data_IF_043274115265
#
_entry.id   IF_043274115265
#
_cell.length_a   1.000
_cell.length_b   1.000
_cell.length_c   1.000
_cell.angle_alpha   90.00
_cell.angle_beta   90.00
_cell.angle_gamma   90.00
#
_symmetry.space_group_name_H-M   'P 1'
#
loop_
_entity.id
_entity.type
_entity.pdbx_description
1 polymer ?
#
# COMPACT_ATOMS: atom_id res chain seq x y z
N UNK A 1 -0.46 -11.64 17.14
CA UNK A 1 -1.00 -12.49 15.92
C UNK A 1 -1.37 -11.47 14.45
N UNK A 2 -0.48 -12.14 13.58
CA UNK A 2 -0.82 -11.46 12.42
C UNK A 2 -2.34 -11.46 11.80
N UNK A 3 -2.80 -10.27 11.27
CA UNK A 3 -3.87 -10.14 10.51
C UNK A 3 -3.76 -10.16 9.60
N UNK A 4 -4.68 -11.33 8.46
CA UNK A 4 -4.67 -11.74 7.16
C UNK A 4 -6.02 -10.82 6.52
N UNK A 5 -5.55 -10.38 5.31
CA UNK A 5 -6.11 -9.52 4.84
C UNK A 5 -6.26 -9.97 3.19
N UNK A 6 -7.17 -9.00 2.34
CA UNK A 6 -7.04 -9.25 0.65
C UNK A 6 -7.47 -7.87 0.10
N UNK A 7 -6.99 -7.75 -1.11
CA UNK A 7 -7.75 -6.65 -2.15
C UNK A 7 -9.13 -6.81 -2.32
N UNK A 8 -9.70 -5.39 -2.31
CA UNK A 8 -10.71 -5.71 -3.19
C UNK A 8 -10.71 -6.12 -4.93
N UNK A 9 -11.82 -7.48 -4.89
CA UNK A 9 -11.21 -7.86 -6.35
C UNK A 9 -12.42 -7.43 -7.20
N UNK A 10 -11.82 -6.80 -8.45
CA UNK A 10 -12.85 -6.66 -9.97
C UNK A 10 -13.99 -7.43 -9.97
N UNK A 11 -14.15 -8.56 -9.84
CA UNK A 11 -14.70 -9.66 -9.56
C UNK A 11 -16.25 -9.37 -8.96
N UNK A 12 -15.89 -8.94 -7.93
CA UNK A 12 -16.40 -8.54 -6.74
C UNK A 12 -17.13 -7.04 -6.65
N UNK A 13 -18.35 -6.80 -6.77
CA UNK A 13 -19.26 -5.38 -7.41
C UNK A 13 -18.97 -4.40 -6.03
N UNK A 14 -19.18 -5.13 -4.74
CA UNK A 14 -19.17 -4.46 -3.66
C UNK A 14 -18.69 -4.41 -2.60
N UNK A 15 -18.14 -3.76 -1.58
CA UNK A 15 -17.46 -4.06 -0.53
C UNK A 15 -17.81 -5.32 0.32
N UNK A 16 -19.14 -5.01 0.25
CA UNK A 16 -20.02 -6.45 1.04
C UNK A 16 -19.90 -7.87 0.40
N UNK A 17 -19.62 -8.05 -0.34
CA UNK A 17 -19.18 -9.06 -1.45
C UNK A 17 -17.78 -9.66 -1.12
N UNK A 18 -17.35 -8.65 -1.31
CA UNK A 18 -15.19 -8.38 -0.56
C UNK A 18 -15.56 -9.11 0.63
N UNK A 19 -15.99 -8.33 2.00
CA UNK A 19 -16.22 -8.99 3.28
C UNK A 19 -16.68 -10.30 2.92
N UNK A 20 -17.67 -10.36 2.70
CA UNK A 20 -18.47 -11.70 2.52
C UNK A 20 -17.47 -12.95 2.17
N UNK A 21 -16.74 -12.35 1.05
CA UNK A 21 -15.52 -13.47 0.52
C UNK A 21 -14.27 -13.84 1.86
N UNK A 22 -13.78 -12.14 2.11
CA UNK A 22 -12.45 -12.43 3.28
C UNK A 22 -12.87 -12.86 4.34
N UNK A 23 -14.29 -13.05 4.88
CA UNK A 23 -14.82 -13.75 6.34
C UNK A 23 -14.89 -15.21 5.82
N UNK A 24 -15.38 -15.48 4.78
CA UNK A 24 -15.74 -17.26 4.29
C UNK A 24 -13.96 -17.73 4.08
N UNK A 25 -12.76 -17.11 3.62
CA UNK A 25 -11.85 -17.31 4.10
C UNK A 25 -11.06 -17.44 5.46
N UNK A 26 -11.82 -16.65 6.16
CA UNK A 26 -10.91 -16.10 7.66
C UNK A 26 -9.92 -15.34 7.63
N UNK A 27 -10.30 -14.38 6.59
CA UNK A 27 -9.45 -13.13 6.63
C UNK A 27 -10.15 -11.78 7.50
N UNK A 28 -9.13 -11.06 7.94
CA UNK A 28 -9.95 -10.16 8.85
C UNK A 28 -9.97 -8.73 8.47
N UNK A 29 -9.55 -8.38 7.64
CA UNK A 29 -9.99 -7.05 6.54
C UNK A 29 -9.81 -7.12 5.30
N UNK A 30 -10.47 -6.06 4.47
CA UNK A 30 -10.40 -6.20 3.03
C UNK A 30 -9.23 -4.47 2.91
N UNK A 31 -8.46 -4.68 1.73
CA UNK A 31 -8.17 -3.39 1.53
C UNK A 31 -9.00 -2.41 0.42
N UNK A 32 -9.13 -1.83 1.02
CA UNK A 32 -10.40 -1.29 -0.54
C UNK A 32 -9.54 -0.40 -1.74
N UNK A 33 -9.52 -0.84 -2.84
CA UNK A 33 -8.54 -0.44 -4.12
C UNK A 33 -9.54 1.21 -4.94
N UNK A 34 -9.17 2.01 -4.45
CA UNK A 34 -9.29 3.33 -4.73
C UNK A 34 -9.45 3.91 -6.52
N UNK A 35 -8.52 2.95 -7.20
CA UNK A 35 -8.45 3.03 -8.64
C UNK A 35 -9.90 2.61 -8.90
N UNK A 36 -10.67 1.56 -8.20
CA UNK A 36 -12.25 1.17 -8.72
C UNK A 36 -12.65 2.56 -8.38
N UNK A 37 -13.68 2.79 -9.74
CA UNK A 37 -14.81 3.65 -9.59
C UNK A 37 -15.79 3.76 -8.56
N UNK A 38 -15.97 2.81 -7.82
CA UNK A 38 -17.33 2.47 -6.74
C UNK A 38 -16.14 3.00 -5.55
N UNK A 39 -15.00 2.74 -5.49
CA UNK A 39 -14.30 2.89 -4.54
C UNK A 39 -13.94 4.31 -4.04
N UNK A 40 -13.67 5.29 -4.92
CA UNK A 40 -13.22 6.39 -4.92
C UNK A 40 -13.62 7.27 -3.52
N UNK A 41 -13.05 8.37 -3.45
CA UNK A 41 -12.98 9.05 -2.09
C UNK A 41 -14.61 9.76 -1.95
N UNK A 42 -14.92 10.08 -2.97
CA UNK A 42 -16.33 11.06 -3.16
C UNK A 42 -17.49 9.64 -2.83
N UNK A 43 -17.38 8.33 -2.82
CA UNK A 43 -18.42 7.64 -2.83
C UNK A 43 -17.92 6.66 -2.00
N UNK A 44 -17.24 6.64 -1.52
CA UNK A 44 -16.85 5.73 0.29
C UNK A 44 -17.99 6.95 1.55
N UNK A 45 -18.27 6.24 2.07
CA UNK A 45 -19.54 6.87 3.60
C UNK A 45 -18.74 6.03 4.80
N UNK A 46 -18.64 6.66 6.10
CA UNK A 46 -19.04 6.01 7.25
C UNK A 46 -19.35 4.68 7.18
N UNK A 47 -20.61 4.96 6.96
CA UNK A 47 -21.46 3.42 6.86
C UNK A 47 -21.04 2.26 5.89
N UNK A 48 -20.19 2.89 4.65
CA UNK A 48 -20.38 1.64 3.87
C UNK A 48 -18.52 1.40 4.06
N UNK A 49 -18.02 2.07 5.13
CA UNK A 49 -16.72 1.54 5.68
C UNK A 49 -16.50 1.07 7.24
N UNK A 50 -17.97 0.53 7.83
CA UNK A 50 -18.32 0.07 9.06
C UNK A 50 -17.77 -1.47 8.67
N UNK A 51 -17.34 -2.14 9.77
CA UNK A 51 -17.08 -3.34 9.81
C UNK A 51 -18.32 -4.80 9.83
N UNK A 52 -17.83 -5.48 8.66
CA UNK A 52 -19.20 -6.42 8.25
C UNK A 52 -18.80 -7.68 8.33
N UNK A 53 -19.53 -8.67 9.14
CA UNK A 53 -19.37 -10.00 8.89
C UNK A 53 -17.83 -10.46 9.67
N UNK A 54 -17.85 -9.65 10.76
CA UNK A 54 -16.37 -9.43 11.34
C UNK A 54 -14.77 -8.75 10.80
N UNK A 55 -15.43 -9.16 9.61
CA UNK A 55 -13.84 -7.96 8.49
C UNK A 55 -14.05 -6.25 8.91
N UNK A 56 -12.77 -5.72 9.04
CA UNK A 56 -12.86 -3.98 8.81
C UNK A 56 -12.34 -3.91 7.62
N UNK A 57 -11.87 -2.75 7.41
CA UNK A 57 -11.44 -2.13 6.06
C UNK A 57 -10.23 -1.28 6.19
N UNK A 58 -9.03 -1.47 5.09
CA UNK A 58 -8.26 -0.63 5.04
C UNK A 58 -8.50 -0.20 3.35
N UNK A 59 -7.68 1.41 3.71
CA UNK A 59 -7.89 1.76 2.24
C UNK A 59 -6.66 1.82 1.39
N UNK A 60 -6.30 1.70 -0.03
CA UNK A 60 -5.27 1.93 -0.83
C UNK A 60 -5.73 3.15 -1.70
N UNK A 61 -4.79 4.12 -1.70
CA UNK A 61 -5.18 5.36 -2.31
C UNK A 61 -5.10 4.97 -4.09
N UNK A 62 -5.68 5.52 -5.05
CA UNK A 62 -5.51 5.51 -6.17
C UNK A 62 -3.84 5.53 -6.65
N UNK A 63 -3.58 4.64 -7.24
CA UNK A 63 -1.86 4.56 -8.45
C UNK A 63 -1.56 5.57 -9.15
N UNK A 64 -2.84 6.62 -9.60
CA UNK A 64 -2.37 7.18 -10.54
C UNK A 64 -2.32 8.74 -9.81
N UNK A 65 -2.25 8.77 -8.43
CA UNK A 65 -2.24 9.99 -7.18
C UNK A 65 -0.71 10.38 -7.65
N UNK A 66 -0.47 11.55 -7.80
CA UNK A 66 0.77 12.17 -7.39
C UNK A 66 1.02 13.67 -7.08
N UNK A 67 0.53 13.51 -4.95
CA UNK A 67 0.58 14.42 -4.33
C UNK A 67 1.95 15.56 -4.46
N UNK A 68 2.93 15.51 -5.33
CA UNK A 68 4.41 15.65 -5.23
C UNK A 68 4.35 16.86 -6.61
N UNK A 69 3.06 16.67 -7.32
CA UNK A 69 3.64 16.97 -8.67
C UNK A 69 3.71 18.41 -8.67
N UNK A 70 4.70 18.88 -9.83
CA UNK A 70 4.93 20.30 -9.85
C UNK A 70 4.37 21.06 -10.59
N UNK A 71 3.38 20.93 -11.05
CA UNK A 71 2.00 21.83 -11.48
C UNK A 71 1.26 22.55 -10.28
N UNK A 72 1.53 23.31 -9.75
CA UNK A 72 0.67 23.62 -8.02
C UNK A 72 -1.06 23.45 -7.78
N UNK A 73 -1.82 23.86 -9.39
CA UNK A 73 -3.12 23.50 -9.51
C UNK A 73 -3.88 21.50 -9.16
N UNK A 74 -2.33 20.67 -9.81
CA UNK A 74 -2.89 19.66 -10.13
C UNK A 74 -2.41 18.99 -8.76
N UNK A 75 -1.11 19.48 -8.37
CA UNK A 75 -1.16 18.70 -6.91
C UNK A 75 -2.13 18.98 -5.88
N UNK A 76 -2.77 20.33 -5.39
CA UNK A 76 -3.45 20.54 -4.77
C UNK A 76 -4.38 19.86 -4.99
N UNK A 77 -5.17 19.39 -6.23
CA UNK A 77 -5.67 18.33 -6.61
C UNK A 77 -6.02 16.88 -5.75
N UNK A 78 -4.47 16.67 -5.93
CA UNK A 78 -4.32 15.43 -5.21
C UNK A 78 -4.04 15.17 -3.93
N UNK A 79 -3.76 16.46 -3.45
CA UNK A 79 -3.45 16.60 -2.10
C UNK A 79 -4.94 16.86 -1.29
N UNK A 80 -5.79 17.56 -1.95
CA UNK A 80 -7.20 17.43 -1.40
C UNK A 80 -7.75 16.24 -1.40
N UNK A 81 -7.54 15.25 -2.23
CA UNK A 81 -8.25 13.30 -2.99
C UNK A 81 -7.57 12.92 -1.38
N UNK A 82 -6.07 13.02 -1.51
CA UNK A 82 -5.51 12.12 -0.47
C UNK A 82 -6.03 12.60 1.50
N UNK A 83 -5.92 13.74 1.72
CA UNK A 83 -6.35 14.72 3.00
C UNK A 83 -7.68 14.20 2.94
N UNK A 84 -8.83 14.34 1.75
CA UNK A 84 -10.09 14.09 2.33
C UNK A 84 -10.62 12.57 2.73
N UNK A 85 -9.55 11.43 1.74
CA UNK A 85 -9.13 10.28 2.35
C UNK A 85 -9.11 9.87 3.36
N UNK A 86 -7.80 10.16 3.92
CA UNK A 86 -7.18 10.29 5.24
C UNK A 86 -8.07 10.47 6.22
N UNK A 87 -8.61 11.88 6.12
CA UNK A 87 -10.07 12.46 7.27
C UNK A 87 -11.08 11.26 7.45
N UNK A 88 -11.42 10.68 6.10
CA UNK A 88 -12.40 9.59 5.99
C UNK A 88 -11.98 8.10 6.82
N UNK A 89 -11.16 8.03 6.39
CA UNK A 89 -10.50 6.75 7.42
C UNK A 89 -10.52 7.33 8.68
N UNK A 90 -10.10 8.32 9.06
CA UNK A 90 -10.04 8.71 10.72
C UNK A 90 -11.50 9.03 11.49
N UNK A 91 -12.29 9.22 10.88
CA UNK A 91 -13.66 9.19 11.25
C UNK A 91 -14.25 8.34 11.04
N UNK A 92 -14.08 7.07 10.09
CA UNK A 92 -14.86 5.71 10.33
C UNK A 92 -13.97 4.61 11.15
N UNK A 93 -12.87 5.12 11.69
CA UNK A 93 -12.37 3.68 12.30
C UNK A 93 -11.65 3.06 11.60
N UNK A 94 -11.42 3.42 10.09
CA UNK A 94 -9.95 2.74 9.49
C UNK A 94 -8.99 2.84 9.92
N UNK A 95 -8.10 2.24 10.35
CA UNK A 95 -6.82 2.22 11.01
C UNK A 95 -5.54 2.52 9.88
N UNK A 96 -5.66 2.65 8.59
CA UNK A 96 -4.30 2.87 7.66
C UNK A 96 -5.24 3.10 6.00
N UNK A 97 -4.17 4.09 5.30
CA UNK A 97 -4.60 4.30 4.15
C UNK A 97 -2.78 4.37 3.50
N UNK A 98 -3.37 2.99 2.57
CA UNK A 98 -1.75 2.67 1.93
C UNK A 98 -1.98 3.60 0.70
N UNK A 99 -0.33 3.95 0.48
CA UNK A 99 -0.24 4.66 -1.04
C UNK A 99 1.18 4.22 -1.76
N UNK A 100 0.68 4.69 -3.03
CA UNK A 100 1.92 4.25 -4.15
C UNK A 100 3.08 5.90 -3.57
N UNK A 101 4.23 5.59 -3.84
CA UNK A 101 5.24 6.57 -4.21
C UNK A 101 5.45 6.59 -5.70
N UNK A 102 5.07 7.69 -6.18
CA UNK A 102 4.54 8.28 -7.59
C UNK A 102 6.42 8.39 -8.52
N UNK A 103 6.50 7.78 -9.41
CA UNK A 103 8.07 8.17 -10.10
C UNK A 103 8.08 9.84 -10.94
N UNK A 104 6.41 10.35 -10.76
CA UNK A 104 6.45 11.62 -11.00
C UNK A 104 6.95 11.69 -12.54
N UNK A 105 7.11 13.07 -13.79
CA UNK A 105 7.55 13.06 -15.10
C UNK A 105 9.06 12.58 -14.96
N UNK A 106 9.25 11.83 -16.01
CA UNK A 106 10.15 11.61 -16.80
C UNK A 106 10.98 12.03 -18.26
N UNK A 107 11.86 12.23 -18.88
CA UNK A 107 12.50 12.56 -20.07
C UNK A 107 13.23 11.92 -20.01
N UNK A 108 12.57 10.82 -21.69
CA UNK A 108 13.94 10.06 -22.39
C UNK A 108 14.78 10.30 -23.05
N UNK A 109 15.89 10.62 -22.95
CA UNK A 109 17.16 11.14 -23.34
C UNK A 109 18.00 9.87 -23.98
N UNK A 110 19.41 10.18 -24.90
CA UNK A 110 19.59 9.27 -25.78
C UNK A 110 20.50 8.30 -24.54
N UNK A 111 20.50 7.33 -24.19
CA UNK A 111 21.37 6.31 -22.89
C UNK A 111 20.48 6.43 -21.68
N UNK A 112 20.01 7.07 -21.73
CA UNK A 112 19.57 7.56 -19.83
C UNK A 112 17.65 8.06 -20.05
N UNK A 113 17.15 7.99 -18.91
CA UNK A 113 16.17 8.30 -18.31
C UNK A 113 16.71 9.27 -17.64
N UNK A 114 15.76 10.75 -17.49
CA UNK A 114 15.97 11.75 -16.46
C UNK A 114 14.95 11.63 -15.61
N UNK A 115 14.66 11.73 -14.49
CA UNK A 115 13.55 11.96 -13.55
C UNK A 115 13.50 13.05 -12.56
N UNK A 116 12.08 13.66 -13.00
CA UNK A 116 12.09 15.47 -12.12
C UNK A 116 12.66 15.69 -10.89
N UNK A 117 12.19 14.52 -10.32
CA UNK A 117 12.42 14.53 -8.68
C UNK A 117 13.41 13.98 -8.54
N UNK A 118 14.18 14.05 -8.77
CA UNK A 118 16.14 13.60 -9.03
C UNK A 118 16.16 14.64 -9.16
N UNK A 119 16.45 15.51 -10.60
CA UNK A 119 16.58 17.16 -10.75
C UNK A 119 16.67 17.69 -9.86
N UNK A 120 15.14 18.26 -9.68
CA UNK A 120 14.34 19.08 -9.04
C UNK A 120 14.15 18.79 -7.06
N UNK A 121 15.20 18.61 -6.89
CA UNK A 121 15.26 17.91 -5.04
C UNK A 121 14.84 18.72 -4.24
N UNK A 122 14.88 20.24 -4.32
CA UNK A 122 14.59 20.96 -3.26
C UNK A 122 13.14 20.77 -3.23
N UNK A 123 12.32 21.69 -4.84
CA UNK A 123 10.88 21.10 -4.90
C UNK A 123 10.57 20.06 -4.50
N UNK A 124 10.98 18.69 -4.74
CA UNK A 124 10.20 17.37 -4.09
C UNK A 124 10.11 17.79 -2.99
N UNK A 125 11.42 18.07 -2.40
CA UNK A 125 11.83 17.90 -1.14
C UNK A 125 10.75 18.91 -0.08
N UNK A 126 9.98 20.12 -0.78
CA UNK A 126 9.28 20.84 -0.50
C UNK A 126 7.90 20.34 -0.43
N UNK A 127 7.47 19.39 -1.73
CA UNK A 127 6.27 19.19 -1.67
C UNK A 127 6.31 17.62 -0.75
N UNK A 128 6.93 17.03 -0.22
CA UNK A 128 7.07 16.02 0.46
C UNK A 128 6.50 16.44 2.13
N UNK A 129 7.56 17.75 2.35
CA UNK A 129 7.10 18.45 3.63
C UNK A 129 5.64 18.71 3.48
N UNK A 130 5.50 19.22 2.62
CA UNK A 130 3.92 20.21 2.76
C UNK A 130 2.85 18.81 2.80
N UNK A 131 2.45 17.44 1.92
CA UNK A 131 2.22 16.84 2.03
C UNK A 131 1.73 15.82 3.53
N UNK A 132 3.36 15.73 4.05
CA UNK A 132 3.64 14.78 5.59
C UNK A 132 2.82 15.85 6.37
N UNK A 133 2.83 17.35 6.53
CA UNK A 133 2.28 18.46 7.35
C UNK A 133 0.45 18.05 7.30
N UNK A 134 0.05 17.66 6.15
CA UNK A 134 -0.98 17.70 5.39
C UNK A 134 -1.59 16.38 5.95
N UNK A 135 -0.98 15.22 5.69
CA UNK A 135 -1.76 14.15 6.13
C UNK A 135 -1.45 13.74 7.85
N UNK A 136 -0.69 14.39 8.44
CA UNK A 136 -0.23 14.57 9.91
C UNK A 136 -1.77 14.96 10.31
N UNK A 137 -2.10 15.83 9.81
CA UNK A 137 -3.32 16.62 10.81
C UNK A 137 -4.30 15.90 10.60
N UNK A 138 -4.85 15.57 9.27
CA UNK A 138 -5.52 14.92 8.53
C UNK A 138 -6.10 13.38 9.12
N UNK A 139 -5.06 12.65 9.84
CA UNK A 139 -4.65 11.59 10.54
C UNK A 139 -5.35 11.77 12.32
N UNK A 140 -4.60 12.92 12.20
CA UNK A 140 -4.77 13.09 13.50
C UNK A 140 -5.13 12.07 15.05
N UNK A 141 -3.87 11.46 14.56
CA UNK A 141 -3.26 10.72 15.37
C UNK A 141 -4.25 8.98 15.60
N UNK A 142 -5.37 9.22 14.73
CA UNK A 142 -5.97 7.70 14.69
C UNK A 142 -5.55 7.14 13.32
N UNK A 143 -5.57 7.30 12.40
CA UNK A 143 -4.77 6.72 11.10
C UNK A 143 -2.91 6.70 10.93
N UNK A 144 -2.90 5.52 10.42
CA UNK A 144 -1.38 5.19 10.22
C UNK A 144 -1.87 5.46 8.22
N UNK A 145 -0.67 6.59 7.97
CA UNK A 145 -0.18 6.71 6.25
C UNK A 145 0.47 5.73 6.10
N UNK A 146 0.12 4.97 5.04
CA UNK A 146 1.68 4.00 5.30
C UNK A 146 2.12 3.97 3.47
N UNK A 147 3.56 4.30 3.09
CA UNK A 147 3.81 4.48 2.04
C UNK A 147 5.05 3.02 1.67
N UNK A 148 4.45 2.72 0.31
CA UNK A 148 4.78 1.17 0.17
C UNK A 148 6.15 1.71 -0.85
N UNK A 149 6.87 0.66 -1.36
CA UNK A 149 7.72 0.57 -2.10
C UNK A 149 7.93 0.33 -3.85
N UNK A 150 7.09 0.85 -3.74
CA UNK A 150 6.97 1.62 -5.67
C UNK A 150 8.35 2.46 -5.81
N UNK A 151 8.28 2.30 -7.42
CA UNK A 151 9.80 3.01 -7.75
C UNK A 151 11.13 3.06 -7.27
N UNK A 152 11.49 2.18 -6.62
CA UNK A 152 12.71 2.18 -5.86
C UNK A 152 13.94 1.73 -7.16
N UNK A 153 13.42 1.33 -8.28
CA UNK A 153 14.81 0.92 -9.30
C UNK A 153 15.10 2.20 -10.02
N UNK A 154 13.81 3.21 -9.65
CA UNK A 154 13.89 4.25 -10.33
C UNK A 154 14.25 5.33 -10.15
N UNK A 155 13.93 5.81 -8.96
CA UNK A 155 13.96 6.92 -8.10
C UNK A 155 15.86 6.96 -7.18
N UNK A 156 16.49 7.50 -7.59
CA UNK A 156 18.05 7.51 -6.99
C UNK A 156 17.38 8.49 -5.24
N UNK A 157 16.88 9.73 -5.37
CA UNK A 157 15.90 10.03 -3.98
C UNK A 157 14.84 9.65 -3.02
N UNK A 158 14.69 8.63 -3.97
CA UNK A 158 13.14 8.28 -2.93
C UNK A 158 13.51 7.31 -1.82
N UNK A 159 15.00 6.81 -1.26
CA UNK A 159 15.05 6.29 0.20
C UNK A 159 14.96 8.03 0.94
N UNK A 160 15.54 8.96 0.97
CA UNK A 160 15.42 9.96 1.33
C UNK A 160 14.48 10.63 1.86
N UNK A 161 13.30 10.42 0.49
CA UNK A 161 11.67 10.72 0.28
C UNK A 161 11.09 9.84 1.47
N UNK A 162 11.33 8.97 1.52
CA UNK A 162 10.36 8.13 2.41
C UNK A 162 11.10 8.39 3.93
N UNK A 163 12.29 8.17 4.09
CA UNK A 163 13.37 8.85 5.25
C UNK A 163 12.20 10.46 6.02
N UNK A 164 12.26 11.15 4.91
CA UNK A 164 11.84 12.27 5.24
C UNK A 164 10.01 12.42 5.60
N UNK A 165 9.14 11.49 5.30
CA UNK A 165 7.96 11.39 5.50
C UNK A 165 7.88 10.40 6.78
N UNK A 166 8.87 9.86 7.40
CA UNK A 166 8.55 9.22 8.58
C UNK A 166 9.37 9.92 9.50
N UNK A 167 10.20 10.92 9.53
CA UNK A 167 10.22 11.92 10.29
C UNK A 167 8.62 12.13 11.03
N UNK A 168 7.83 11.99 10.71
CA UNK A 168 6.55 11.69 11.38
C UNK A 168 5.60 10.87 12.08
N UNK A 169 5.60 10.28 13.04
CA UNK A 169 4.59 9.49 13.73
C UNK A 169 3.52 8.98 12.84
N UNK A 170 2.72 9.40 12.26
CA UNK A 170 1.67 9.53 11.27
C UNK A 170 2.37 8.46 9.67
N UNK A 171 2.83 8.39 9.62
CA UNK A 171 3.79 7.63 8.94
C UNK A 171 4.30 6.52 9.54
N UNK A 172 4.18 5.45 8.32
CA UNK A 172 5.08 4.03 8.25
C UNK A 172 4.97 3.34 6.59
N UNK A 173 5.59 2.41 6.93
CA UNK A 173 6.07 1.58 5.77
C UNK A 173 5.09 0.16 5.54
N UNK A 174 4.72 0.17 4.18
CA UNK A 174 3.86 -1.17 3.62
C UNK A 174 5.40 -1.56 2.72
N UNK A 175 5.77 -2.81 3.02
CA UNK A 175 6.47 -3.68 2.08
C UNK A 175 5.67 -4.26 1.09
N UNK A 176 5.94 -4.27 -0.33
CA UNK A 176 5.28 -5.12 -1.10
C UNK A 176 6.39 -6.01 -1.66
N UNK A 177 6.12 -7.48 -1.19
CA UNK A 177 7.26 -8.07 -1.35
C UNK A 177 7.20 -9.28 -2.79
N UNK A 178 6.12 -8.91 -3.58
CA UNK A 178 6.31 -9.29 -4.89
C UNK A 178 6.85 -7.95 -5.44
N UNK A 179 6.29 -6.76 -5.64
CA UNK A 179 7.04 -5.76 -6.54
C UNK A 179 8.32 -5.93 -6.33
N UNK A 180 8.72 -6.02 -4.61
CA UNK A 180 10.76 -5.46 -4.89
C UNK A 180 11.03 -7.00 -5.42
N UNK A 181 10.26 -8.10 -5.58
CA UNK A 181 10.89 -9.46 -6.39
C UNK A 181 11.29 -9.25 -7.88
N UNK A 182 10.06 -8.32 -8.56
CA UNK A 182 10.13 -7.58 -9.77
C UNK A 182 11.23 -6.87 -10.35
N UNK A 183 11.23 -5.82 -8.93
CA UNK A 183 12.41 -4.61 -9.15
C UNK A 183 14.15 -5.77 -8.93
N UNK A 184 14.46 -6.96 -8.56
CA UNK A 184 15.20 -7.32 -7.86
C UNK A 184 15.54 -7.35 -6.88
N UNK A 185 14.69 -6.79 -5.63
CA UNK A 185 14.90 -6.80 -4.14
C UNK A 185 15.90 -5.54 -3.81
N UNK A 186 15.27 -4.57 -4.69
CA UNK A 186 16.43 -3.15 -4.45
C UNK A 186 15.80 -2.43 -3.21
N UNK A 187 14.82 -2.74 -2.34
CA UNK A 187 14.22 -2.02 -1.66
C UNK A 187 14.60 -2.82 -0.17
N UNK A 188 14.72 -4.22 -0.92
CA UNK A 188 14.80 -5.05 0.68
C UNK A 188 15.44 -4.45 1.71
N UNK A 189 16.80 -4.13 1.24
CA UNK A 189 17.58 -3.81 2.68
C UNK A 189 17.19 -2.36 3.26
N UNK A 190 16.88 -1.57 2.89
CA UNK A 190 15.81 -0.36 3.11
C UNK A 190 15.01 -0.61 4.18
N UNK A 191 13.98 -1.52 3.75
CA UNK A 191 13.12 -1.97 4.80
C UNK A 191 13.36 -2.65 5.98
N UNK A 192 14.43 -3.67 6.03
CA UNK A 192 14.97 -4.55 6.97
C UNK A 192 15.83 -3.26 7.84
N UNK A 193 16.19 -2.74 7.80
CA UNK A 193 16.89 -1.34 8.19
C UNK A 193 15.93 -0.76 9.23
N UNK A 194 14.59 -0.59 8.91
CA UNK A 194 13.74 0.10 9.28
C UNK A 194 12.01 -0.96 9.77
N UNK A 195 12.64 -1.74 9.83
CA UNK A 195 11.53 -3.07 9.95
C UNK A 195 10.62 -2.76 11.20
N UNK A 196 10.60 -1.62 12.66
CA UNK A 196 10.08 -1.38 13.03
C UNK A 196 9.17 -0.47 12.80
N UNK A 197 9.35 0.22 11.65
CA UNK A 197 8.26 1.15 10.78
C UNK A 197 7.31 0.27 9.70
N UNK A 198 7.95 -0.92 9.37
CA UNK A 198 6.68 -1.39 8.78
C UNK A 198 5.84 -2.06 9.19
N UNK A 199 4.68 -1.27 8.62
CA UNK A 199 3.36 -1.91 9.93
C UNK A 199 2.28 -2.41 8.71
N UNK A 200 2.88 -2.85 7.18
CA UNK A 200 2.17 -3.56 6.73
C UNK A 200 2.85 -4.43 5.53
N UNK A 201 2.34 -5.35 4.87
CA UNK A 201 3.02 -6.25 3.90
C UNK A 201 1.86 -6.73 3.02
N UNK A 202 2.40 -6.54 2.17
CA UNK A 202 1.45 -6.85 0.70
C UNK A 202 2.56 -7.98 -0.01
N UNK A 203 1.71 -9.12 0.16
CA UNK A 203 2.52 -10.81 -0.04
C UNK A 203 1.71 -11.24 -1.05
N UNK A 204 2.24 -11.55 -2.12
CA UNK A 204 1.84 -12.34 -3.65
C UNK A 204 3.48 -12.94 -3.82
N UNK A 205 3.24 -13.73 -4.90
CA UNK A 205 4.53 -14.37 -5.60
C UNK A 205 4.58 -13.71 -7.06
N UNK A 206 5.76 -13.23 -7.24
CA UNK A 206 6.31 -13.28 -8.77
C UNK A 206 7.05 -14.05 -9.45
N UNK A 207 7.58 -13.74 -10.81
CA UNK A 207 8.55 -14.34 -11.82
C UNK A 207 9.00 -12.68 -12.18
N UNK A 208 10.12 -13.44 -13.38
CA UNK A 208 10.85 -12.38 -14.09
C UNK A 208 10.02 -11.26 -14.65
N UNK A 209 8.43 -11.31 -14.95
CA UNK A 209 7.61 -10.61 -15.53
C UNK A 209 6.67 -10.12 -15.23
N UNK A 210 6.01 -10.68 -14.08
CA UNK A 210 4.38 -10.72 -13.68
C UNK A 210 4.54 -11.04 -12.32
N UNK A 211 3.73 -9.93 -11.84
CA UNK A 211 3.44 -9.64 -10.30
C UNK A 211 2.36 -10.18 -9.59
N UNK A 212 1.59 -9.86 -8.67
CA UNK A 212 0.13 -10.52 -7.81
C UNK A 212 0.14 -12.22 -8.32
N UNK A 213 0.58 -12.87 -8.32
CA UNK A 213 0.99 -14.19 -8.44
C UNK A 213 0.69 -15.03 -7.31
N UNK A 214 -0.39 -16.06 -7.19
CA UNK A 214 -0.65 -16.78 -5.99
C UNK A 214 0.60 -17.09 -5.20
N UNK A 215 0.19 -17.55 -3.91
CA UNK A 215 1.17 -18.09 -3.17
C UNK A 215 1.33 -19.33 -2.89
N UNK A 216 2.96 -20.14 -2.50
CA UNK A 216 3.35 -21.06 -2.83
C UNK A 216 4.18 -21.55 -3.27
N UNK A 217 4.98 -20.95 -4.09
CA UNK A 217 6.64 -21.33 -4.59
C UNK A 217 6.37 -19.85 -5.69
N UNK A 218 7.94 -19.09 -5.68
CA UNK A 218 7.99 -18.39 -6.76
C UNK A 218 9.28 -17.83 -6.01
N UNK A 219 9.87 -15.86 -6.72
CA UNK A 219 10.55 -15.65 -6.12
C UNK A 219 10.93 -14.88 -4.33
N UNK A 220 9.95 -14.96 -4.27
CA UNK A 220 9.28 -14.00 -2.87
C UNK A 220 9.79 -15.49 -1.69
N UNK A 221 10.73 -14.74 -0.77
CA UNK A 221 10.43 -16.09 0.54
C UNK A 221 9.66 -15.31 1.34
N UNK A 222 8.00 -16.19 1.16
CA UNK A 222 7.18 -15.79 2.34
C UNK A 222 7.35 -16.34 3.86
N UNK A 223 8.07 -16.93 4.44
CA UNK A 223 8.75 -17.41 5.14
C UNK A 223 8.93 -16.65 6.39
N UNK A 224 9.91 -15.83 5.60
CA UNK A 224 11.03 -14.73 5.99
C UNK A 224 9.79 -13.42 6.32
N UNK A 225 9.25 -13.38 5.46
CA UNK A 225 8.14 -12.35 5.74
C UNK A 225 7.36 -12.61 6.46
N UNK A 226 6.19 -13.81 5.91
CA UNK A 226 5.28 -14.50 7.39
C UNK A 226 5.85 -14.28 9.15
N UNK A 227 7.45 -14.88 8.94
CA UNK A 227 7.78 -14.55 10.41
C UNK A 227 7.94 -13.11 11.30
N UNK A 228 7.83 -11.91 9.93
CA UNK A 228 8.66 -10.89 10.35
C UNK A 228 7.04 -10.22 10.40
N UNK A 229 6.28 -10.38 9.95
CA UNK A 229 5.13 -9.99 10.31
C UNK A 229 4.17 -10.15 11.52
N UNK A 230 4.56 -11.68 12.06
CA UNK A 230 4.36 -11.99 13.13
C UNK A 230 5.14 -11.33 14.39
N UNK A 231 6.30 -11.27 14.09
CA UNK A 231 7.24 -10.75 15.08
C UNK A 231 6.72 -9.25 15.61
N UNK A 232 6.31 -8.65 14.06
CA UNK A 232 6.63 -6.70 14.08
C UNK A 232 4.65 -6.25 14.47
N UNK A 233 3.99 -7.70 14.82
CA UNK A 233 2.47 -7.03 14.34
C UNK A 233 1.45 -6.60 13.31
N UNK A 234 2.58 -6.48 12.19
CA UNK A 234 2.33 -6.25 10.95
C UNK A 234 0.68 -6.91 10.11
N UNK A 235 -0.18 -5.94 9.81
CA UNK A 235 -1.15 -6.71 8.54
C UNK A 235 -0.35 -7.31 7.78
N UNK A 236 -1.21 -8.18 6.96
CA UNK A 236 -0.67 -9.28 5.81
C UNK A 236 -1.82 -9.16 4.85
N UNK A 237 -1.60 -8.23 3.71
CA UNK A 237 -2.73 -8.27 2.49
C UNK A 237 -2.11 -9.29 1.85
N UNK A 238 -2.77 -10.79 1.23
CA UNK A 238 -2.56 -11.61 0.12
C UNK A 238 -3.07 -10.39 -1.05
N UNK A 239 -2.19 -9.93 -1.92
CA UNK A 239 -2.88 -9.02 -2.69
C UNK A 239 -1.99 -10.29 -4.33
N UNK A 240 -3.19 -10.72 -4.36
CA UNK A 240 -3.54 -11.48 -5.49
C UNK A 240 -4.83 -11.06 -6.56
N UNK A 241 -5.37 -10.79 -8.03
CA UNK A 241 -6.12 -10.02 -8.10
C UNK A 241 -7.31 -10.94 -8.81
N UNK A 242 -7.00 -12.02 -7.95
CA UNK A 242 -8.49 -13.00 -8.94
C UNK A 242 -8.93 -13.80 -7.46
N UNK A 243 -10.22 -14.11 -7.62
CA UNK A 243 -10.58 -15.18 -6.44
C UNK A 243 -10.03 -16.30 -6.23
N UNK A 244 -9.75 -16.86 -7.86
CA UNK A 244 -9.20 -18.29 -7.25
C UNK A 244 -7.70 -18.21 -7.05
N UNK A 245 -6.89 -17.46 -7.42
CA UNK A 245 -5.84 -17.04 -7.00
C UNK A 245 -5.64 -16.40 -5.20
N UNK A 246 -6.72 -15.89 -4.92
CA UNK A 246 -6.64 -15.80 -3.44
C UNK A 246 -7.04 -16.93 -2.75
N UNK A 247 -7.86 -17.70 -2.95
CA UNK A 247 -8.21 -18.69 -2.76
C UNK A 247 -6.68 -20.13 -2.44
N UNK A 248 -6.37 -20.09 -3.91
CA UNK A 248 -4.97 -20.77 -3.56
C UNK A 248 -4.15 -20.42 -2.62
N UNK A 249 -3.59 -19.12 -2.67
CA UNK A 249 -2.88 -18.33 -1.94
C UNK A 249 -3.21 -18.67 -0.41
N UNK A 250 -4.48 -18.60 0.26
CA UNK A 250 -5.26 -18.95 1.19
C UNK A 250 -4.97 -20.65 2.25
N UNK A 251 -5.21 -21.00 0.97
CA UNK A 251 -4.97 -22.73 1.29
C UNK A 251 -3.24 -23.29 1.15
N UNK A 252 -2.71 -22.44 0.73
CA UNK A 252 -1.27 -22.56 1.03
C UNK A 252 -0.61 -22.19 2.19
N UNK A 253 -1.32 -21.22 2.89
CA UNK A 253 -1.09 -20.63 3.89
C UNK A 253 -1.40 -21.40 5.06
N UNK A 254 -2.67 -21.93 4.98
CA UNK A 254 -3.24 -23.05 5.69
C UNK A 254 -2.70 -24.45 6.11
N UNK A 255 -1.50 -24.41 4.66
CA UNK A 255 -0.89 -26.08 5.12
C UNK A 255 0.01 -25.54 5.43
N UNK A 256 0.86 -24.48 6.10
CA UNK A 256 1.65 -23.86 6.08
C UNK A 256 1.48 -23.77 7.98
N UNK A 257 0.06 -23.96 8.35
CA UNK A 257 -0.30 -23.27 9.90
C UNK A 257 -0.38 -21.95 9.95
N UNK A 258 0.18 -21.01 8.85
CA UNK A 258 0.56 -19.51 8.84
C UNK A 258 -1.18 -18.71 9.02
N UNK A 259 -2.43 -19.15 8.83
CA UNK A 259 -3.73 -19.09 9.20
C UNK A 259 -4.61 -20.03 10.09
N UNK A 260 -5.62 -20.04 10.59
CA UNK A 260 -6.70 -20.66 10.54
C UNK A 260 -7.43 -21.34 9.35
#
# INVERSE_FOLDING_TARGET
MTEFGMPTLVELPSLEENARLAAALGLKFVESNMNLPMYQAHRLTRERLAPRNGVYFTLHLDEGLNPFDFNPLVREAYLQTAEHTVRLAAESGVPCVNLHMPEGVHFKLPGRKVYLFDEYREEYRASLLAFRERMARAADGRVTVLVENTCFTRLRGLPEALDTLLESPAFALTYDAGHDACDGFAAAEFYRAREGRVKHVHLHQANETTCHLPLGGGRVDENDWLARAENGGMRVVIEVKSREGLERSVNALRERNAIA
#
